data_IF_185512443014
#
_entry.id   IF_185512443014
#
_cell.length_a   1.000
_cell.length_b   1.000
_cell.length_c   1.000
_cell.angle_alpha   90.00
_cell.angle_beta   90.00
_cell.angle_gamma   90.00
#
_symmetry.space_group_name_H-M   'P 1'
#
loop_
_entity.id
_entity.type
_entity.pdbx_description
1 polymer ?
#
# COMPACT_ATOMS: atom_id res chain seq x y z
N UNK A 1 -21.54 15.28 2.09
CA UNK A 1 -21.89 14.44 0.65
C UNK A 1 -21.59 13.30 1.74
N UNK A 2 -20.61 12.45 1.44
CA UNK A 2 -20.86 11.07 2.11
C UNK A 2 -21.37 11.13 3.11
N UNK A 3 -21.37 11.87 4.29
CA UNK A 3 -22.15 11.87 5.49
C UNK A 3 -23.29 11.73 5.58
N UNK A 4 -24.05 12.76 4.27
CA UNK A 4 -25.52 13.01 4.59
C UNK A 4 -26.02 11.39 4.13
N UNK A 5 -25.50 10.68 2.80
CA UNK A 5 -25.72 9.75 2.46
C UNK A 5 -25.88 8.45 3.63
N UNK A 6 -24.66 8.62 4.31
CA UNK A 6 -24.89 7.47 5.66
C UNK A 6 -25.70 7.61 7.03
N UNK A 7 -26.18 8.94 6.68
CA UNK A 7 -27.19 9.65 7.77
C UNK A 7 -28.64 8.97 7.35
N UNK A 8 -28.97 9.36 5.82
CA UNK A 8 -30.13 8.91 5.29
C UNK A 8 -30.52 7.45 5.00
N UNK A 9 -29.04 6.58 5.35
CA UNK A 9 -29.48 4.95 5.05
C UNK A 9 -29.50 5.00 3.17
N UNK A 10 -28.72 6.24 2.32
CA UNK A 10 -28.81 6.05 1.07
C UNK A 10 -27.83 5.55 0.34
N UNK A 11 -27.65 4.76 -1.22
CA UNK A 11 -26.33 4.65 -0.97
C UNK A 11 -25.37 5.33 -1.71
N UNK A 12 -24.37 5.26 -1.50
CA UNK A 12 -23.25 5.77 -1.69
C UNK A 12 -23.50 6.28 -3.43
N UNK A 13 -23.66 5.16 -4.21
CA UNK A 13 -23.96 6.33 -5.90
C UNK A 13 -25.04 7.30 -5.75
N UNK A 14 -25.74 7.58 -4.73
CA UNK A 14 -26.30 9.18 -4.70
C UNK A 14 -25.77 10.51 -4.89
N UNK A 15 -24.35 9.61 -4.21
CA UNK A 15 -23.35 11.08 -4.10
C UNK A 15 -23.03 11.77 -5.94
N UNK A 16 -22.85 10.58 -6.62
CA UNK A 16 -22.89 11.09 -8.00
C UNK A 16 -23.87 12.00 -9.13
N UNK A 17 -24.92 12.06 -8.19
CA UNK A 17 -26.33 12.39 -8.26
C UNK A 17 -26.05 13.99 -7.81
N UNK A 18 -25.73 13.77 -6.81
CA UNK A 18 -25.30 15.16 -5.95
C UNK A 18 -24.28 16.08 -6.76
N UNK A 19 -23.27 15.17 -7.15
CA UNK A 19 -22.10 16.10 -7.62
C UNK A 19 -22.08 16.58 -9.36
N UNK A 20 -22.93 15.94 -9.60
CA UNK A 20 -23.50 16.79 -11.24
C UNK A 20 -24.14 17.76 -10.86
N UNK A 21 -25.49 17.82 -10.16
CA UNK A 21 -26.06 18.78 -10.02
C UNK A 21 -25.68 19.36 -8.75
N UNK A 22 -25.06 20.89 -8.66
CA UNK A 22 -24.24 21.65 -7.64
C UNK A 22 -25.52 22.29 -6.81
N UNK A 23 -26.65 22.27 -7.64
CA UNK A 23 -28.01 23.04 -6.96
C UNK A 23 -28.93 22.35 -5.91
N UNK A 24 -28.36 21.33 -6.37
CA UNK A 24 -29.15 20.17 -5.56
C UNK A 24 -28.81 20.11 -3.83
N UNK A 25 -30.19 20.46 -3.31
CA UNK A 25 -29.97 20.55 -2.04
C UNK A 25 -30.16 19.76 -0.84
N UNK A 26 -30.40 18.37 -1.10
CA UNK A 26 -30.57 17.07 -0.63
C UNK A 26 -29.70 16.61 0.28
N UNK A 27 -28.37 16.72 0.22
CA UNK A 27 -27.38 16.33 1.17
C UNK A 27 -27.00 17.73 1.74
N UNK A 28 -27.47 18.84 1.76
CA UNK A 28 -27.74 19.68 2.60
C UNK A 28 -28.54 19.62 3.88
N UNK A 29 -29.94 19.36 3.21
CA UNK A 29 -31.19 19.34 4.16
C UNK A 29 -31.19 18.01 4.77
N UNK A 30 -30.78 17.04 4.50
CA UNK A 30 -30.42 15.64 5.12
C UNK A 30 -29.36 16.26 6.35
N UNK A 31 -28.35 16.65 6.09
CA UNK A 31 -26.87 17.34 7.27
C UNK A 31 -27.91 18.14 8.41
N UNK A 32 -28.84 18.72 8.03
CA UNK A 32 -29.66 20.18 9.11
C UNK A 32 -30.75 19.09 9.48
N UNK A 33 -31.10 18.61 9.11
CA UNK A 33 -32.01 17.46 9.78
C UNK A 33 -31.95 16.33 10.48
N UNK A 34 -30.36 15.89 10.17
CA UNK A 34 -29.59 15.12 11.23
C UNK A 34 -29.06 15.86 12.57
N UNK A 35 -28.81 17.25 12.70
CA UNK A 35 -28.40 18.06 13.28
C UNK A 35 -26.68 19.02 12.83
N UNK A 36 -25.97 18.27 11.93
CA UNK A 36 -24.79 18.78 11.38
C UNK A 36 -25.03 19.73 11.01
N UNK A 37 -25.55 20.90 11.41
CA UNK A 37 -25.55 22.45 11.12
C UNK A 37 -24.28 23.01 10.75
N UNK A 38 -23.33 22.82 11.38
CA UNK A 38 -21.82 22.91 11.20
C UNK A 38 -21.31 22.85 9.98
N UNK A 39 -21.46 21.09 9.63
CA UNK A 39 -21.33 21.02 8.33
C UNK A 39 -22.17 21.03 6.99
N UNK A 40 -23.36 21.20 7.26
CA UNK A 40 -24.23 22.32 6.52
C UNK A 40 -23.66 23.42 5.98
N UNK A 41 -23.47 23.87 7.18
CA UNK A 41 -22.84 25.52 6.70
C UNK A 41 -21.85 25.36 5.90
N UNK A 42 -20.60 24.66 6.36
CA UNK A 42 -19.55 24.54 5.00
C UNK A 42 -20.04 24.12 3.84
N UNK A 43 -20.55 23.12 3.60
CA UNK A 43 -21.03 22.41 2.40
C UNK A 43 -21.82 23.83 1.81
N UNK A 44 -22.82 24.52 2.73
CA UNK A 44 -23.70 25.53 1.45
C UNK A 44 -22.89 26.64 1.10
N UNK A 45 -21.69 27.01 1.99
CA UNK A 45 -20.56 28.02 1.90
C UNK A 45 -19.82 27.61 0.43
N UNK A 46 -19.73 26.00 0.04
CA UNK A 46 -18.84 25.39 -1.01
C UNK A 46 -19.76 25.68 -2.26
N UNK A 47 -21.45 25.62 -2.03
CA UNK A 47 -22.12 25.05 -2.95
C UNK A 47 -22.38 26.74 -3.36
N UNK A 48 -22.93 27.91 -2.40
CA UNK A 48 -23.22 29.59 -3.06
C UNK A 48 -21.93 30.31 -3.24
N UNK A 49 -20.57 29.55 -2.92
CA UNK A 49 -19.09 30.33 -3.65
C UNK A 49 -19.01 30.87 -5.08
N UNK A 50 -18.01 31.15 -5.30
CA UNK A 50 -17.77 32.07 -6.52
C UNK A 50 -17.96 31.01 -7.38
N UNK A 51 -18.42 31.10 -8.97
CA UNK A 51 -18.83 29.36 -10.14
C UNK A 51 -17.19 28.78 -9.97
N UNK A 52 -16.08 29.82 -10.55
CA UNK A 52 -15.38 28.89 -10.52
C UNK A 52 -14.48 27.85 -9.75
N UNK A 53 -14.74 28.48 -8.56
CA UNK A 53 -14.17 27.97 -7.29
C UNK A 53 -14.73 26.62 -7.03
N UNK A 54 -16.38 26.83 -6.81
CA UNK A 54 -17.07 26.04 -6.41
C UNK A 54 -16.87 24.83 -7.98
N UNK A 55 -17.18 24.94 -9.36
CA UNK A 55 -16.97 24.06 -10.27
C UNK A 55 -15.84 23.60 -9.87
N UNK A 56 -14.25 24.20 -10.09
CA UNK A 56 -12.99 23.41 -9.58
C UNK A 56 -13.70 22.20 -8.22
N UNK A 57 -13.98 22.94 -7.04
CA UNK A 57 -14.15 21.80 -6.36
C UNK A 57 -14.89 20.78 -6.55
N UNK A 58 -16.10 21.05 -7.22
CA UNK A 58 -16.94 19.58 -7.36
C UNK A 58 -16.04 18.89 -8.92
N UNK A 59 -15.33 19.00 -9.56
CA UNK A 59 -14.73 18.48 -10.51
C UNK A 59 -13.47 17.68 -10.09
N UNK A 60 -12.75 18.22 -8.70
CA UNK A 60 -12.02 17.55 -8.14
C UNK A 60 -12.88 16.05 -7.33
N UNK A 61 -14.15 16.52 -6.59
CA UNK A 61 -14.86 15.44 -5.90
C UNK A 61 -15.39 14.29 -7.14
N UNK A 62 -15.44 15.02 -8.07
CA UNK A 62 -16.36 13.85 -9.36
C UNK A 62 -15.13 12.93 -9.72
N UNK A 63 -14.00 13.49 -9.79
CA UNK A 63 -12.76 12.56 -9.85
C UNK A 63 -12.74 11.70 -8.98
N UNK A 64 -12.76 11.81 -7.58
CA UNK A 64 -12.58 10.94 -6.76
C UNK A 64 -13.48 9.84 -6.62
N UNK A 65 -15.17 10.27 -6.76
CA UNK A 65 -15.96 9.24 -7.01
C UNK A 65 -16.09 8.82 -8.26
N UNK A 66 -15.11 9.23 -9.21
CA UNK A 66 -15.64 8.08 -10.44
C UNK A 66 -15.05 6.44 -10.63
N UNK A 67 -15.01 5.72 -9.60
CA UNK A 67 -14.96 4.96 -9.62
C UNK A 67 -16.28 4.35 -9.23
N UNK A 68 -17.52 4.95 -9.08
CA UNK A 68 -18.89 4.76 -8.76
C UNK A 68 -19.40 4.87 -10.13
N UNK A 69 -19.10 5.09 -11.32
CA UNK A 69 -19.67 4.94 -12.67
C UNK A 69 -19.76 3.85 -13.16
N UNK A 70 -19.12 3.06 -12.58
CA UNK A 70 -19.00 1.43 -13.18
C UNK A 70 -19.68 0.92 -12.16
N UNK A 71 -21.24 0.48 -12.81
CA UNK A 71 -21.76 -0.69 -12.01
C UNK A 71 -21.64 -1.41 -11.45
N UNK A 72 -20.37 -1.93 -12.46
CA UNK A 72 -20.11 -3.64 -11.43
C UNK A 72 -19.09 -2.90 -10.39
N UNK A 73 -18.59 -1.98 -10.60
CA UNK A 73 -17.43 -1.29 -9.03
C UNK A 73 -18.80 -1.28 -7.95
N UNK A 74 -19.61 -0.49 -8.54
CA UNK A 74 -20.07 0.42 -8.00
C UNK A 74 -21.56 -0.87 -6.83
N UNK A 75 -21.46 -2.09 -7.34
CA UNK A 75 -22.29 -3.10 -6.89
C UNK A 75 -21.75 -3.61 -5.58
N UNK A 76 -20.60 -3.22 -5.42
CA UNK A 76 -19.34 -4.31 -4.69
C UNK A 76 -19.55 -3.29 -3.28
N UNK A 77 -19.97 -1.82 -2.87
CA UNK A 77 -20.49 -1.12 -2.38
C UNK A 77 -21.62 -0.75 -2.09
N UNK A 78 -22.93 -1.34 -2.62
CA UNK A 78 -24.01 -0.73 -2.51
C UNK A 78 -24.82 -2.10 -2.10
N UNK A 79 -25.50 -2.38 -0.91
CA UNK A 79 -26.40 -3.53 -0.50
C UNK A 79 -26.92 -4.64 -1.41
N UNK A 80 -26.40 -5.55 -1.24
CA UNK A 80 -27.45 -6.22 -2.51
C UNK A 80 -27.98 -7.58 -1.56
N UNK A 81 -29.78 -7.60 -1.76
CA UNK A 81 -30.02 -8.56 -1.02
C UNK A 81 -29.77 -10.20 -1.18
N UNK A 82 -29.14 -10.51 -1.79
CA UNK A 82 -28.67 -12.47 -2.23
C UNK A 82 -27.25 -12.34 -1.21
N UNK A 83 -26.49 -11.25 -1.24
CA UNK A 83 -25.00 -11.04 -0.93
C UNK A 83 -24.53 -10.64 0.70
N UNK A 84 -24.47 -11.38 1.35
CA UNK A 84 -23.82 -11.06 2.83
C UNK A 84 -22.97 -9.57 3.05
N UNK A 85 -23.03 -8.32 3.49
CA UNK A 85 -22.45 -7.63 3.51
C UNK A 85 -21.30 -8.17 4.59
N UNK A 86 -20.13 -7.91 3.74
CA UNK A 86 -19.05 -7.59 4.39
C UNK A 86 -18.84 -6.79 5.60
N UNK A 87 -18.25 -7.16 6.91
CA UNK A 87 -18.18 -6.79 8.11
C UNK A 87 -16.78 -6.54 8.76
N UNK A 88 -15.89 -5.09 8.65
CA UNK A 88 -14.59 -5.56 9.21
C UNK A 88 -14.44 -5.91 10.38
N UNK A 89 -15.48 -5.71 11.33
CA UNK A 89 -15.77 -5.71 12.88
C UNK A 89 -15.98 -7.15 12.91
N UNK A 90 -16.62 -7.87 12.24
CA UNK A 90 -16.85 -8.94 12.39
C UNK A 90 -15.55 -9.64 11.80
N UNK A 91 -15.28 -9.96 11.03
CA UNK A 91 -13.37 -10.40 10.38
C UNK A 91 -12.99 -10.02 11.47
N UNK A 92 -12.34 -9.02 12.14
CA UNK A 92 -11.35 -8.32 13.28
C UNK A 92 -11.51 -9.53 14.46
N UNK A 93 -12.94 -9.75 14.64
CA UNK A 93 -13.38 -10.92 15.58
C UNK A 93 -12.68 -12.51 15.40
N UNK A 94 -12.42 -12.53 13.96
CA UNK A 94 -12.48 -14.09 13.37
C UNK A 94 -11.38 -14.20 13.03
N UNK A 95 -11.14 -15.80 12.54
CA UNK A 95 -9.42 -16.32 11.95
C UNK A 95 -9.56 -16.10 10.79
N UNK A 96 -10.57 -15.76 9.98
CA UNK A 96 -10.09 -15.73 8.85
C UNK A 96 -9.38 -14.66 7.87
N UNK A 97 -8.71 -15.13 6.35
CA UNK A 97 -7.79 -14.62 5.76
C UNK A 97 -8.55 -13.46 4.73
N UNK A 98 -8.61 -12.77 4.71
CA UNK A 98 -9.12 -11.73 3.25
C UNK A 98 -7.99 -11.19 2.14
N UNK A 99 -8.55 -11.30 1.48
CA UNK A 99 -7.56 -11.21 -0.16
C UNK A 99 -8.17 -10.27 -0.83
N UNK A 100 -7.59 -9.03 -0.90
CA UNK A 100 -8.17 -8.07 -1.62
C UNK A 100 -7.09 -7.95 -3.24
N UNK A 101 -7.87 -8.09 -3.94
CA UNK A 101 -7.48 -8.81 -5.66
C UNK A 101 -7.69 -7.56 -6.34
N UNK A 102 -6.85 -6.63 -6.99
CA UNK A 102 -6.63 -5.74 -8.62
C UNK A 102 -6.32 -6.48 -9.32
N UNK A 103 -6.93 -5.79 -10.35
CA UNK A 103 -6.24 -6.29 -11.95
C UNK A 103 -5.19 -4.61 -12.24
N UNK A 104 -4.14 -4.44 -12.42
CA UNK A 104 -3.45 -3.63 -13.07
C UNK A 104 -4.13 -2.74 -14.49
N UNK A 105 -4.10 -1.53 -14.44
CA UNK A 105 -4.55 -0.74 -15.49
C UNK A 105 -6.46 -0.90 -14.99
N UNK A 106 -6.83 -1.67 -14.96
CA UNK A 106 -8.49 -1.13 -14.52
C UNK A 106 -9.03 0.28 -13.52
N UNK A 107 -8.22 0.65 -13.41
CA UNK A 107 -8.78 2.13 -13.10
C UNK A 107 -9.93 2.83 -12.33
N UNK A 108 -10.44 1.76 -11.50
CA UNK A 108 -11.68 1.99 -10.43
C UNK A 108 -11.25 1.64 -9.28
N UNK A 109 -10.81 0.51 -9.04
CA UNK A 109 -11.25 -0.43 -8.11
C UNK A 109 -10.24 -0.38 -6.89
N UNK A 110 -8.88 0.25 -7.17
CA UNK A 110 -7.72 0.22 -6.41
C UNK A 110 -8.47 1.45 -5.02
N UNK A 111 -9.25 2.12 -5.34
CA UNK A 111 -9.37 3.22 -3.98
C UNK A 111 -10.26 2.56 -3.37
N UNK A 112 -11.48 1.42 -3.70
CA UNK A 112 -12.06 0.77 -3.03
C UNK A 112 -11.58 -0.10 -2.00
N UNK A 113 -10.60 -0.84 -2.60
CA UNK A 113 -9.42 -1.61 -2.13
C UNK A 113 -8.69 -1.37 -0.51
N UNK A 114 -8.01 -0.27 -1.33
CA UNK A 114 -7.75 0.76 -0.02
C UNK A 114 -8.22 1.36 0.67
N UNK A 115 -9.57 1.40 0.69
CA UNK A 115 -10.47 1.96 1.38
C UNK A 115 -11.31 0.72 2.46
N UNK A 116 -11.20 -0.49 1.51
CA UNK A 116 -11.19 -1.79 2.39
C UNK A 116 -10.08 -2.21 3.66
N UNK A 117 -9.18 -1.61 3.10
CA UNK A 117 -7.73 -2.21 3.72
C UNK A 117 -7.66 -1.52 5.03
N UNK A 118 -8.17 0.14 4.92
CA UNK A 118 -8.50 1.08 5.44
C UNK A 118 -9.17 0.68 6.82
N UNK A 119 -9.98 0.48 6.66
CA UNK A 119 -11.56 0.00 7.40
C UNK A 119 -11.29 -1.15 8.02
N UNK A 120 -10.70 -2.03 7.67
CA UNK A 120 -10.05 -3.13 8.42
C UNK A 120 -8.88 -2.77 9.30
N UNK A 121 -8.34 -2.31 9.18
CA UNK A 121 -6.73 -1.44 10.00
C UNK A 121 -7.96 -0.81 11.09
N UNK A 122 -8.67 -0.08 10.84
CA UNK A 122 -9.49 1.05 11.72
C UNK A 122 -10.03 0.29 12.44
N UNK A 123 -10.92 -0.71 11.90
CA UNK A 123 -11.51 -1.68 13.06
C UNK A 123 -10.63 -2.60 13.77
N UNK A 124 -9.46 -3.05 13.08
CA UNK A 124 -8.49 -3.74 14.26
C UNK A 124 -7.94 -3.20 15.42
N UNK A 125 -7.72 -1.94 14.82
CA UNK A 125 -7.02 -1.14 15.99
C UNK A 125 -8.10 -0.81 17.05
N UNK A 126 -9.61 -0.32 16.94
CA UNK A 126 -10.53 0.24 17.67
C UNK A 126 -10.86 -1.58 18.48
N UNK A 127 -10.59 -2.37 17.82
CA UNK A 127 -10.89 -3.74 18.51
C UNK A 127 -9.38 -3.69 20.09
N UNK A 128 -8.34 -3.82 19.44
CA UNK A 128 -7.33 -3.61 20.30
C UNK A 128 -7.56 -2.85 21.58
N UNK A 129 -8.07 -1.42 21.00
CA UNK A 129 -8.25 -0.80 22.42
C UNK A 129 -9.59 -1.21 23.69
N UNK A 130 -10.45 -2.27 22.85
CA UNK A 130 -11.44 -2.85 23.89
C UNK A 130 -10.74 -4.35 24.70
N UNK A 131 -9.56 -4.56 23.94
CA UNK A 131 -9.62 -6.17 24.71
C UNK A 131 -8.42 -6.07 25.65
N UNK A 132 -7.35 -5.31 25.35
CA UNK A 132 -6.36 -5.02 26.31
C UNK A 132 -4.76 -3.92 26.06
N UNK A 133 -5.91 -3.05 24.69
CA UNK A 133 -4.54 -1.98 23.72
C UNK A 133 -4.03 -3.49 22.95
N UNK A 134 -4.03 -4.30 22.38
CA UNK A 134 -3.38 -5.31 21.76
C UNK A 134 -4.65 -6.80 21.11
N UNK A 135 -4.42 -6.72 20.20
CA UNK A 135 -4.97 -7.68 19.62
C UNK A 135 -4.60 -9.27 20.04
N UNK A 136 -4.76 -10.33 19.98
CA UNK A 136 -4.69 -11.86 20.59
C UNK A 136 -5.48 -12.40 20.28
N UNK A 137 -5.47 -13.36 18.89
CA UNK A 137 -3.91 -13.28 18.14
C UNK A 137 -3.69 -12.09 17.24
N UNK A 138 -2.67 -11.26 16.81
CA UNK A 138 -2.15 -10.32 15.96
C UNK A 138 -2.46 -10.79 14.51
N UNK A 139 -2.69 -9.59 14.18
CA UNK A 139 -3.33 -9.74 12.37
C UNK A 139 -2.12 -9.24 11.66
N UNK A 140 -2.20 -9.51 10.93
CA UNK A 140 -0.85 -9.32 9.65
C UNK A 140 -1.19 -8.22 8.46
N UNK A 141 -1.15 -7.50 7.95
CA UNK A 141 -1.67 -6.66 7.17
C UNK A 141 -0.08 -6.75 5.94
N UNK A 142 -0.62 -7.36 4.98
CA UNK A 142 0.24 -7.72 3.83
C UNK A 142 0.16 -6.71 2.89
N UNK A 143 0.63 -5.96 2.68
CA UNK A 143 0.54 -4.91 1.53
C UNK A 143 1.31 -5.23 0.36
N UNK A 144 1.43 -5.76 -0.11
CA UNK A 144 1.66 -5.95 -1.44
C UNK A 144 1.54 -4.93 -2.61
N UNK A 145 2.85 -4.61 -3.30
CA UNK A 145 2.12 -3.20 -4.20
C UNK A 145 1.88 -2.10 -3.17
N UNK A 146 2.14 -1.83 -2.14
CA UNK A 146 1.55 -0.79 -1.38
C UNK A 146 1.23 0.58 -2.18
N UNK A 147 2.41 1.01 -3.02
CA UNK A 147 3.13 2.22 -3.61
C UNK A 147 1.70 2.30 -4.96
N UNK A 148 0.94 1.29 -5.27
CA UNK A 148 0.54 1.53 -6.70
C UNK A 148 -1.32 1.25 -6.38
N UNK A 149 -1.29 0.12 -5.84
CA UNK A 149 -3.03 -0.58 -4.85
C UNK A 149 -3.47 0.23 -3.99
N UNK A 150 -2.47 -0.24 -3.42
CA UNK A 150 -3.00 0.11 -1.51
C UNK A 150 -2.57 1.86 -1.04
N UNK A 151 -2.53 2.66 -1.90
CA UNK A 151 -2.07 4.48 -1.39
C UNK A 151 -2.95 4.44 -0.16
N UNK A 152 -2.53 3.96 1.58
CA UNK A 152 -3.54 4.52 2.22
C UNK A 152 -2.72 5.87 2.38
N UNK A 153 -3.06 6.83 2.54
CA UNK A 153 -2.21 7.97 2.30
C UNK A 153 -1.89 8.50 4.18
N UNK A 154 -2.20 8.18 4.98
CA UNK A 154 -1.97 7.75 6.30
C UNK A 154 -0.89 6.63 6.27
N UNK A 155 -0.13 5.72 6.23
CA UNK A 155 0.39 4.52 6.28
C UNK A 155 1.44 5.03 7.07
N UNK A 156 2.25 5.88 6.69
CA UNK A 156 3.45 6.19 7.84
C UNK A 156 3.01 6.62 8.92
N UNK A 157 1.71 7.50 9.41
CA UNK A 157 1.44 7.83 10.48
C UNK A 157 0.87 6.02 11.41
N UNK A 158 0.20 5.24 10.67
CA UNK A 158 -0.22 4.23 10.81
C UNK A 158 0.84 3.32 11.79
N UNK A 159 1.91 3.08 10.83
CA UNK A 159 2.73 2.33 11.02
C UNK A 159 3.74 2.47 12.67
N UNK A 160 3.48 3.85 13.01
CA UNK A 160 4.19 4.16 14.41
C UNK A 160 3.64 3.70 15.81
N UNK A 161 2.28 3.08 15.59
CA UNK A 161 0.97 2.80 16.64
C UNK A 161 0.47 1.37 15.92
N UNK A 162 0.47 0.51 15.06
CA UNK A 162 -0.05 -0.70 14.83
C UNK A 162 0.46 -1.18 15.54
N UNK A 163 1.53 -0.88 15.55
CA UNK A 163 2.89 -2.64 16.21
C UNK A 163 2.35 -2.72 17.44
N UNK A 164 2.18 -1.65 18.54
CA UNK A 164 1.57 -2.24 19.75
C UNK A 164 0.30 -2.52 19.90
N UNK A 165 -0.70 -2.58 19.10
CA UNK A 165 -1.78 -2.96 18.66
C UNK A 165 -1.79 -4.34 18.41
N UNK A 166 -1.19 -5.36 18.26
CA UNK A 166 -0.81 -6.26 17.65
C UNK A 166 -1.52 -6.11 16.19
N UNK A 167 -1.85 -5.52 15.12
CA UNK A 167 -1.48 -5.05 13.94
C UNK A 167 -0.22 -4.95 13.31
N UNK A 168 0.00 -5.90 12.36
CA UNK A 168 1.50 -5.78 11.90
C UNK A 168 1.81 -5.92 10.34
N UNK A 169 2.28 -4.70 10.11
CA UNK A 169 1.99 -4.43 8.02
C UNK A 169 3.41 -4.33 8.22
N UNK A 170 2.90 -5.58 6.99
CA UNK A 170 4.33 -5.89 6.11
C UNK A 170 4.09 -5.14 4.56
N UNK A 171 4.73 -3.77 4.48
CA UNK A 171 4.73 -2.99 3.12
C UNK A 171 6.05 -3.91 2.18
N UNK A 172 5.41 -4.15 1.23
CA UNK A 172 6.42 -4.31 0.03
C UNK A 172 6.09 -3.28 -0.91
N UNK A 173 7.62 -2.60 -1.11
CA UNK A 173 8.19 -1.77 -2.20
C UNK A 173 9.02 -2.05 -3.46
N UNK A 174 8.62 -1.68 -4.39
CA UNK A 174 9.43 -2.31 -5.61
C UNK A 174 11.18 -1.63 -5.63
N UNK A 175 11.07 -0.18 -5.05
CA UNK A 175 11.81 0.71 -5.13
C UNK A 175 11.27 1.86 -3.40
N UNK A 176 12.92 2.35 -2.73
CA UNK A 176 12.46 3.55 -1.94
C UNK A 176 11.78 4.57 -2.79
N UNK A 177 12.07 5.07 -3.77
CA UNK A 177 11.82 6.07 -4.35
C UNK A 177 10.16 5.97 -5.08
N UNK A 178 9.62 4.93 -5.04
CA UNK A 178 8.16 4.69 -5.10
C UNK A 178 7.44 4.94 -4.00
N UNK A 179 8.13 4.31 -3.00
CA UNK A 179 7.39 4.97 -1.54
C UNK A 179 7.46 6.59 -1.51
N UNK A 180 8.87 7.12 -1.97
CA UNK A 180 8.97 8.66 -1.75
C UNK A 180 7.45 9.71 -2.90
N UNK A 181 7.18 8.22 -3.74
CA UNK A 181 5.80 9.38 -4.93
C UNK A 181 4.92 9.05 -4.05
N UNK A 182 4.28 8.57 -3.70
CA UNK A 182 3.18 7.93 -2.58
C UNK A 182 2.58 8.87 -1.60
N UNK A 183 4.50 9.04 -0.51
CA UNK A 183 3.93 9.29 0.81
C UNK A 183 4.60 10.31 0.97
N UNK A 184 5.54 11.05 0.12
CA UNK A 184 6.44 12.35 -0.04
C UNK A 184 7.69 12.10 1.25
N UNK A 185 8.85 12.44 0.74
CA UNK A 185 10.25 12.18 1.25
C UNK A 185 10.05 12.11 2.98
N UNK A 186 9.45 12.85 3.40
CA UNK A 186 9.44 13.20 4.82
C UNK A 186 8.45 11.77 5.65
N UNK A 187 7.37 11.45 4.55
CA UNK A 187 6.82 10.14 4.97
C UNK A 187 7.11 8.95 4.54
N UNK A 188 8.14 8.86 4.08
CA UNK A 188 8.66 7.59 3.48
C UNK A 188 10.06 7.50 4.51
N UNK A 189 10.69 8.46 4.73
CA UNK A 189 11.82 8.04 5.71
C UNK A 189 10.81 7.99 7.52
N UNK A 190 9.68 8.63 7.47
CA UNK A 190 9.27 8.59 8.91
C UNK A 190 8.75 6.39 8.50
N UNK A 191 8.00 5.92 7.73
CA UNK A 191 8.12 4.36 7.16
C UNK A 191 9.00 3.67 7.69
N UNK A 192 9.74 3.72 7.12
CA UNK A 192 11.36 3.86 7.02
C UNK A 192 11.88 3.55 8.61
N UNK A 193 11.66 4.38 9.34
CA UNK A 193 12.44 4.75 10.54
C UNK A 193 11.41 3.82 11.70
N UNK A 194 10.38 3.83 11.21
CA UNK A 194 9.49 3.26 11.97
C UNK A 194 9.28 1.59 11.97
N UNK A 195 9.31 1.27 10.77
CA UNK A 195 9.61 -0.28 10.53
C UNK A 195 10.78 -1.00 11.45
N UNK A 196 10.36 -1.97 12.08
CA UNK A 196 11.52 -2.73 13.57
C UNK A 196 12.32 -3.42 12.43
N UNK A 197 12.02 -4.36 11.03
CA UNK A 197 12.78 -4.74 10.11
C UNK A 197 12.34 -4.25 8.95
N UNK A 198 13.67 -4.09 7.84
CA UNK A 198 14.11 -4.25 6.51
C UNK A 198 14.71 -4.60 5.72
N UNK A 199 13.80 -5.56 5.07
CA UNK A 199 14.76 -6.37 3.94
C UNK A 199 14.89 -5.55 3.02
N UNK A 200 16.27 -5.52 2.13
CA UNK A 200 16.10 -5.21 0.78
C UNK A 200 16.92 -6.16 0.27
N UNK A 201 16.33 -6.67 -0.69
CA UNK A 201 16.96 -7.23 -2.08
C UNK A 201 17.90 -6.57 -3.36
N UNK A 202 18.12 -7.25 -3.97
CA UNK A 202 19.23 -6.62 -4.56
C UNK A 202 18.32 -6.12 -5.82
N UNK A 203 19.08 -5.22 -6.69
CA UNK A 203 18.69 -4.51 -8.14
C UNK A 203 18.45 -2.76 -7.89
N UNK A 204 19.53 -2.45 -6.57
CA UNK A 204 19.19 -0.78 -6.06
C UNK A 204 20.36 0.18 -7.06
N UNK A 205 19.45 0.20 -7.95
CA UNK A 205 19.65 1.24 -8.67
C UNK A 205 19.88 3.22 -8.46
N UNK A 206 19.27 3.18 -7.26
CA UNK A 206 19.44 4.46 -7.00
C UNK A 206 20.69 5.15 -6.07
N UNK A 207 21.64 5.51 -6.50
CA UNK A 207 22.87 5.49 -5.76
C UNK A 207 22.84 6.13 -4.53
N UNK A 208 21.57 7.07 -3.94
CA UNK A 208 21.58 7.82 -3.16
C UNK A 208 20.84 6.92 -1.73
N UNK A 209 20.22 5.93 -2.36
CA UNK A 209 19.82 4.76 -1.29
C UNK A 209 20.72 3.48 -1.36
N UNK A 210 21.46 3.73 -2.09
CA UNK A 210 22.96 2.87 -1.86
C UNK A 210 23.66 3.40 -0.80
N UNK A 211 23.85 4.49 -1.21
CA UNK A 211 24.77 5.14 -0.05
C UNK A 211 24.50 5.19 1.00
N UNK A 212 22.94 5.47 1.24
CA UNK A 212 22.59 5.27 2.92
C UNK A 212 22.42 3.67 3.33
N UNK A 213 22.54 2.99 2.72
CA UNK A 213 22.49 1.25 3.13
C UNK A 213 24.05 1.18 3.35
N UNK A 214 24.84 1.91 2.60
CA UNK A 214 26.20 1.82 2.84
C UNK A 214 26.82 2.24 4.12
N UNK A 215 25.75 2.99 4.53
CA UNK A 215 26.29 4.05 5.74
C UNK A 215 26.00 3.44 7.17
N UNK A 216 24.45 2.74 6.80
CA UNK A 216 23.48 2.11 7.68
C UNK A 216 24.67 0.44 8.05
N UNK A 217 25.17 0.07 7.40
CA UNK A 217 26.48 -1.00 7.42
C UNK A 217 26.97 -0.29 8.30
N UNK A 218 27.69 0.23 8.09
CA UNK A 218 28.85 0.86 9.25
C UNK A 218 30.39 0.67 8.16
N UNK A 219 30.96 1.30 9.20
CA UNK A 219 32.83 1.37 8.93
C UNK A 219 33.38 0.08 10.00
N UNK A 220 34.76 -0.37 9.50
CA UNK A 220 35.43 -1.23 9.93
C UNK A 220 37.08 -0.24 9.83
N UNK A 221 37.73 -0.69 10.98
CA UNK A 221 39.40 -0.27 10.59
C UNK A 221 40.05 -1.58 9.65
N UNK A 222 40.72 -1.13 9.12
CA UNK A 222 41.56 -1.85 8.03
C UNK A 222 42.87 -0.99 8.48
N UNK A 223 43.83 -2.28 8.91
CA UNK A 223 45.48 -2.26 8.57
C UNK A 223 46.04 -1.93 7.45
N UNK A 224 46.61 -0.44 7.22
CA UNK A 224 47.59 -0.58 5.68
C UNK A 224 49.01 -0.50 6.27
N UNK A 225 49.64 -1.58 5.49
CA UNK A 225 51.25 -1.94 5.94
C UNK A 225 51.79 -1.11 4.45
N UNK A 226 52.34 -0.29 4.63
CA UNK A 226 53.67 0.39 3.62
C UNK A 226 54.35 -0.28 3.65
N UNK A 227 55.34 -0.91 3.14
CA UNK A 227 56.34 -1.29 2.43
C UNK A 227 57.38 -0.46 1.49
N UNK A 228 58.16 0.50 2.02
CA UNK A 228 59.43 1.33 1.43
C UNK A 228 60.47 0.13 1.42
N UNK A 229 61.29 0.76 -0.14
CA UNK A 229 62.65 0.06 -0.05
C UNK A 229 63.58 1.46 -0.76
N UNK A 230 64.58 1.63 0.41
CA UNK A 230 65.44 2.46 -0.16
C UNK A 230 66.81 2.05 -0.22
N UNK A 231 68.02 2.48 -0.79
CA UNK A 231 69.07 1.88 -1.16
C UNK A 231 69.94 1.74 0.43
N UNK A 232 69.22 1.90 1.22
CA UNK A 232 69.94 1.88 3.23
C UNK A 232 68.88 1.24 3.87
N UNK A 233 67.95 0.13 3.34
CA UNK A 233 67.01 -0.67 3.71
C UNK A 233 65.50 -0.98 3.68
N UNK A 234 64.89 -1.49 4.09
CA UNK A 234 63.51 -1.84 4.05
C UNK A 234 62.57 -1.17 5.30
N UNK A 235 62.22 -0.51 4.84
CA UNK A 235 61.25 0.27 6.31
C UNK A 235 59.85 0.05 5.73
N UNK A 236 59.14 -0.30 7.07
CA UNK A 236 57.57 -0.67 7.02
C UNK A 236 56.58 -0.12 7.86
N UNK A 237 56.03 1.32 7.49
CA UNK A 237 54.67 1.58 8.26
C UNK A 237 53.47 1.21 8.04
N UNK A 238 52.78 1.39 9.45
CA UNK A 238 51.58 0.70 9.52
C UNK A 238 50.52 1.70 10.07
N UNK A 239 49.34 1.75 9.28
CA UNK A 239 48.76 3.07 9.70
C UNK A 239 47.26 2.49 9.53
N UNK A 240 46.17 2.89 10.48
CA UNK A 240 44.95 2.38 10.42
C UNK A 240 44.18 3.11 9.47
N UNK A 241 43.09 2.42 8.58
CA UNK A 241 41.86 3.36 8.08
C UNK A 241 41.11 2.67 7.77
N UNK A 242 39.64 3.97 8.15
CA UNK A 242 38.20 3.47 8.31
C UNK A 242 37.76 3.10 6.73
N UNK A 243 37.27 2.22 6.83
CA UNK A 243 36.48 2.06 5.08
C UNK A 243 34.93 1.38 5.45
N UNK A 244 34.50 1.44 4.75
CA UNK A 244 33.06 1.18 4.18
C UNK A 244 33.16 -0.80 4.71
N UNK A 245 32.20 -1.44 5.49
CA UNK A 245 32.25 -2.59 5.68
C UNK A 245 31.52 -3.18 4.24
N UNK A 246 30.37 -2.19 3.66
CA UNK A 246 29.73 -2.48 2.41
C UNK A 246 29.61 -1.11 1.86
N UNK A 247 30.45 -0.84 0.95
CA UNK A 247 30.26 0.00 -0.13
C UNK A 247 28.83 -0.47 -1.28
N UNK A 248 28.84 1.59 -1.51
CA UNK A 248 27.68 1.33 -2.26
C UNK A 248 27.73 0.28 -3.28
N UNK A 249 28.62 0.43 -3.94
CA UNK A 249 29.28 -0.38 -5.33
C UNK A 249 28.96 -1.73 -5.22
N UNK A 250 29.40 -2.50 -3.72
CA UNK A 250 29.12 -3.29 -3.73
C UNK A 250 27.56 -4.04 -3.46
N UNK A 251 26.89 -2.68 -2.54
CA UNK A 251 25.38 -2.96 -2.66
C UNK A 251 24.30 -2.87 -3.58
N UNK A 252 24.97 -2.12 -4.72
CA UNK A 252 24.58 -2.21 -5.72
C UNK A 252 24.66 -3.90 -6.60
N UNK A 253 25.53 -4.10 -6.44
CA UNK A 253 26.35 -5.35 -7.06
C UNK A 253 25.74 -6.81 -5.91
N UNK A 254 24.60 -6.83 -5.46
CA UNK A 254 24.43 -7.57 -4.71
C UNK A 254 23.52 -9.06 -5.35
N UNK A 255 24.63 -9.77 -5.12
CA UNK A 255 23.63 -10.98 -5.77
C UNK A 255 22.24 -11.39 -6.00
N UNK A 256 21.50 -12.10 -7.20
CA UNK A 256 20.47 -12.67 -6.69
C UNK A 256 20.16 -13.68 -5.79
N UNK A 257 19.19 -13.41 -5.15
CA UNK A 257 19.11 -14.48 -4.17
C UNK A 257 19.37 -14.33 -2.73
N UNK A 258 20.13 -13.03 -2.49
CA UNK A 258 20.47 -12.29 -1.26
C UNK A 258 19.71 -11.31 -1.21
N UNK A 259 20.02 -11.06 0.57
CA UNK A 259 19.42 -9.41 1.06
C UNK A 259 19.83 -8.93 1.95
N UNK A 260 19.93 -7.40 2.33
CA UNK A 260 20.28 -7.25 3.77
C UNK A 260 19.07 -7.14 4.40
N UNK A 261 18.94 -7.81 5.73
CA UNK A 261 18.66 -7.55 6.81
C UNK A 261 18.88 -6.49 7.83
N UNK A 262 17.93 -5.50 8.00
CA UNK A 262 18.45 -4.18 9.38
C UNK A 262 17.13 -4.30 10.32
N UNK A 263 17.30 -5.03 11.11
CA UNK A 263 16.53 -5.09 12.48
C UNK A 263 17.23 -4.53 13.72
N UNK A 264 15.96 -3.30 13.95
CA UNK A 264 16.21 -2.50 15.48
C UNK A 264 17.43 -3.72 16.61
N UNK A 265 18.01 -3.12 17.09
CA UNK A 265 18.80 -4.09 18.27
C UNK A 265 19.91 -4.72 17.83
N UNK A 266 20.54 -4.95 16.43
CA UNK A 266 21.66 -5.79 15.74
C UNK A 266 21.77 -5.07 14.70
N UNK A 267 23.49 -5.63 14.84
CA UNK A 267 23.94 -5.30 13.11
C UNK A 267 23.32 -5.61 12.17
N UNK A 268 23.43 -4.83 10.91
CA UNK A 268 22.61 -5.60 9.53
C UNK A 268 23.28 -7.45 8.96
N UNK A 269 22.65 -7.65 8.58
CA UNK A 269 23.03 -9.10 8.44
C UNK A 269 22.69 -9.26 6.90
N UNK A 270 23.41 -10.21 6.14
CA UNK A 270 23.39 -10.82 4.65
C UNK A 270 22.28 -11.88 5.34
N UNK A 271 21.34 -12.26 4.25
CA UNK A 271 20.43 -13.57 4.33
C UNK A 271 20.19 -13.62 2.81
N UNK A 272 20.37 -15.33 2.76
CA UNK A 272 19.84 -15.62 1.63
C UNK A 272 18.63 -16.32 1.99
N UNK A 273 18.34 -15.53 0.62
CA UNK A 273 16.68 -15.95 0.33
C UNK A 273 16.37 -17.25 -0.10
N UNK A 274 15.17 -17.51 0.29
CA UNK A 274 14.63 -19.24 -0.18
C UNK A 274 13.50 -19.16 -1.20
N UNK A 275 14.32 -18.96 -2.16
CA UNK A 275 13.05 -18.67 -3.71
C UNK A 275 11.85 -20.31 -3.61
N UNK A 276 10.47 -19.60 -3.36
CA UNK A 276 9.61 -20.71 -3.62
C UNK A 276 9.56 -21.89 -4.15
N UNK A 277 10.24 -21.43 -5.35
CA UNK A 277 10.40 -22.82 -6.69
C UNK A 277 11.64 -23.88 -6.08
N UNK A 278 12.26 -23.12 -5.33
CA UNK A 278 13.53 -24.60 -4.62
C UNK A 278 13.06 -25.00 -3.65
N UNK A 279 12.28 -24.63 -2.88
CA UNK A 279 11.33 -25.09 -1.63
C UNK A 279 10.39 -26.15 -1.52
N UNK A 280 10.55 -27.07 -0.77
CA UNK A 280 9.40 -28.48 -0.38
C UNK A 280 8.56 -27.68 -0.92
N UNK A 281 7.34 -28.68 -2.14
CA UNK A 281 6.08 -28.02 -2.20
C UNK A 281 6.04 -26.78 -3.56
N UNK A 282 7.34 -26.61 -3.91
CA UNK A 282 7.20 -25.96 -5.25
C UNK A 282 6.27 -26.78 -6.72
N UNK A 283 6.10 -27.93 -6.50
CA UNK A 283 6.17 -28.47 -7.62
C UNK A 283 4.13 -28.54 -7.74
N UNK A 284 3.70 -28.24 -6.27
CA UNK A 284 1.84 -28.20 -5.97
C UNK A 284 1.83 -26.87 -6.55
N UNK A 285 2.77 -25.85 -5.67
CA UNK A 285 2.62 -24.55 -5.97
C UNK A 285 2.52 -24.26 -7.45
N UNK A 286 3.16 -24.77 -8.41
CA UNK A 286 3.88 -24.32 -9.95
C UNK A 286 2.69 -24.91 -10.19
N UNK A 287 1.96 -26.26 -10.24
CA UNK A 287 0.31 -26.93 -10.63
C UNK A 287 -0.42 -26.01 -10.54
N UNK A 288 -0.94 -25.21 -9.41
CA UNK A 288 -1.93 -24.41 -8.88
C UNK A 288 -1.03 -23.31 -9.32
N UNK A 289 -0.18 -22.58 -9.74
CA UNK A 289 -0.46 -21.47 -10.29
C UNK A 289 -0.93 -21.66 -11.60
N UNK A 290 -0.19 -22.59 -12.92
CA UNK A 290 -0.65 -23.09 -14.25
C UNK A 290 -2.51 -23.28 -14.13
N UNK A 291 -2.57 -24.21 -13.04
CA UNK A 291 -4.09 -24.33 -13.24
C UNK A 291 -5.06 -22.63 -12.89
N UNK A 292 -4.45 -22.01 -11.92
CA UNK A 292 -4.84 -20.26 -11.36
C UNK A 292 -5.10 -19.70 -12.71
N UNK A 293 -3.75 -19.94 -13.48
CA UNK A 293 -3.67 -19.01 -14.98
C UNK A 293 -4.21 -19.45 -16.45
N UNK A 294 -4.40 -20.71 -16.50
CA UNK A 294 -4.96 -21.44 -17.10
C UNK A 294 -6.72 -21.19 -17.17
N UNK A 295 -7.37 -20.92 -15.99
CA UNK A 295 -8.54 -20.38 -15.25
C UNK A 295 -8.68 -19.35 -15.84
N UNK A 296 -7.76 -18.06 -15.60
CA UNK A 296 -8.16 -16.80 -15.61
C UNK A 296 -8.23 -16.60 -17.34
N UNK A 297 -7.46 -17.40 -18.20
CA UNK A 297 -7.43 -17.38 -19.24
C UNK A 297 -8.47 -17.57 -20.08
N UNK A 298 -9.29 -19.18 -19.35
CA UNK A 298 -9.93 -19.26 -20.43
C UNK A 298 -11.46 -18.51 -19.94
N UNK A 299 -11.80 -18.01 -18.83
CA UNK A 299 -12.68 -16.66 -18.55
C UNK A 299 -12.79 -15.60 -18.97
N UNK A 300 -11.26 -14.83 -19.45
CA UNK A 300 -10.60 -13.81 -20.37
C UNK A 300 -10.98 -14.38 -21.72
N UNK A 301 -10.66 -15.12 -22.71
CA UNK A 301 -11.16 -16.05 -23.74
C UNK A 301 -13.30 -16.10 -24.00
N UNK A 302 -13.38 -16.41 -22.75
CA UNK A 302 -14.98 -16.74 -22.95
C UNK A 302 -15.62 -15.35 -22.58
N UNK A 303 -14.89 -14.52 -22.12
CA UNK A 303 -15.76 -13.45 -22.09
C UNK A 303 -15.61 -12.24 -23.34
N UNK A 304 -14.16 -12.81 -24.27
CA UNK A 304 -14.25 -11.75 -25.51
C UNK A 304 -15.50 -12.73 -26.56
N UNK A 305 -15.41 -13.90 -26.48
CA UNK A 305 -16.01 -14.76 -27.26
C UNK A 305 -17.39 -14.77 -27.11
N UNK A 306 -18.12 -14.39 -26.15
CA UNK A 306 -19.74 -13.50 -25.84
C UNK A 306 -19.83 -12.02 -26.53
N UNK A 307 -18.75 -11.37 -26.40
CA UNK A 307 -19.00 -10.19 -27.12
C UNK A 307 -18.72 -10.32 -28.73
N UNK A 308 -18.13 -10.76 -29.40
CA UNK A 308 -17.86 -11.24 -30.51
C UNK A 308 -19.56 -11.35 -31.26
N UNK A 309 -20.39 -12.11 -30.96
CA UNK A 309 -21.79 -12.52 -31.09
C UNK A 309 -22.73 -11.75 -31.90
N UNK A 310 -22.54 -10.44 -31.49
CA UNK A 310 -23.77 -9.48 -31.68
C UNK A 310 -23.27 -8.42 -32.72
N UNK A 311 -22.61 -9.25 -33.66
CA UNK A 311 -22.66 -8.64 -34.94
C UNK A 311 -23.26 -9.93 -35.81
N UNK A 312 -24.57 -10.01 -35.70
CA UNK A 312 -25.50 -10.49 -36.97
C UNK A 312 -25.68 -9.26 -38.18
N UNK A 313 -24.91 -9.91 -39.77
CA UNK A 313 -25.41 -9.09 -40.66
C UNK A 313 -26.52 -8.79 -40.94
N UNK A 314 -26.81 -7.39 -40.83
CA UNK A 314 -28.04 -7.47 -41.46
C UNK A 314 -28.23 -7.62 -43.27
N UNK A 315 -28.99 -8.39 -43.31
CA UNK A 315 -29.02 -8.40 -44.93
C UNK A 315 -30.35 -7.85 -45.56
#
# INVERSE_FOLDING_TARGET
MLLAAALDGRPITDIMQWLAFPANRTPLDILRDHGHTAVAAQLKGTVEGPPETRDGIFETARQYAAALLNTEIAAWVTPQEAIAEFKPSEFVDSTDTLYLLSKDGGGGASALIAACADSVMRAATARAERTSGRLDPPMLAILDEAGNVCKISDLPQLYSHLGSRGIIPITILQSYRQGQQVWGDAGMDSMWSAATVKVVGPGIDDPDFADKLSRMVGDHDVESTSVSHSESGKSTSVSMRQERILAADAIRALPKGTALCFATGMRVAGLDMKPWYLQPGANEISTDSERASKAITQRAVAKTASAQGDFEVAA
#
